data_IF_287662830976
#
_entry.id   IF_287662830976
#
_cell.length_a   1.000
_cell.length_b   1.000
_cell.length_c   1.000
_cell.angle_alpha   90.00
_cell.angle_beta   90.00
_cell.angle_gamma   90.00
#
_symmetry.space_group_name_H-M   'P 1'
#
loop_
_entity.id
_entity.type
_entity.pdbx_description
1 polymer ?
#
# COMPACT_ATOMS: atom_id res chain seq x y z
N UNK A 1 21.69 11.28 15.33
CA UNK A 1 20.66 9.99 15.55
C UNK A 1 19.82 10.35 16.52
N UNK A 2 18.32 10.80 16.13
CA UNK A 2 17.45 11.08 17.18
C UNK A 2 16.88 9.68 17.73
N UNK A 3 17.15 9.79 19.18
CA UNK A 3 17.12 8.66 20.27
C UNK A 3 15.51 8.22 19.82
N UNK A 4 14.85 7.31 19.67
CA UNK A 4 13.85 6.83 20.19
C UNK A 4 12.81 7.00 21.27
N UNK A 5 12.43 7.82 21.64
CA UNK A 5 11.50 8.13 22.63
C UNK A 5 10.71 6.69 22.92
N UNK A 6 10.55 5.66 21.70
CA UNK A 6 10.16 4.13 22.62
C UNK A 6 11.33 3.02 23.13
N UNK A 7 12.70 3.61 23.02
CA UNK A 7 13.66 3.22 23.52
C UNK A 7 13.56 3.03 24.57
N UNK A 8 13.50 4.31 24.88
CA UNK A 8 13.43 4.70 26.32
C UNK A 8 12.89 4.55 27.61
N UNK A 9 11.26 4.66 26.96
CA UNK A 9 10.18 3.92 28.08
C UNK A 9 10.10 1.97 27.96
N UNK A 10 10.58 1.77 26.98
CA UNK A 10 10.78 0.34 27.03
C UNK A 10 11.85 -0.29 28.27
N UNK A 11 13.46 0.80 27.92
CA UNK A 11 14.37 0.37 28.67
C UNK A 11 13.67 0.58 30.21
N UNK A 12 12.84 1.56 30.95
CA UNK A 12 12.64 1.98 32.24
C UNK A 12 11.53 0.83 32.46
N UNK A 13 10.65 0.60 31.78
CA UNK A 13 9.91 -0.58 31.56
C UNK A 13 10.52 -1.96 32.49
N UNK A 14 11.62 -2.43 31.13
CA UNK A 14 12.52 -3.94 31.62
C UNK A 14 13.54 -3.16 33.00
N UNK A 15 14.02 -2.44 33.08
CA UNK A 15 14.36 -1.80 34.69
C UNK A 15 13.58 -2.13 35.61
N UNK A 16 12.29 -2.48 35.93
CA UNK A 16 11.31 -2.43 36.83
C UNK A 16 11.34 -3.56 37.09
N UNK A 17 11.40 -4.88 36.16
CA UNK A 17 10.91 -6.24 36.66
C UNK A 17 12.07 -6.53 36.89
N UNK A 18 13.17 -6.65 36.44
CA UNK A 18 14.62 -6.54 37.16
C UNK A 18 14.59 -6.66 38.79
N UNK A 19 13.81 -5.95 39.09
CA UNK A 19 13.96 -5.60 40.36
C UNK A 19 13.41 -6.92 41.47
N UNK A 20 12.88 -7.72 41.24
CA UNK A 20 11.79 -8.87 42.09
C UNK A 20 12.89 -9.91 42.11
N UNK A 21 14.11 -10.42 41.88
CA UNK A 21 14.64 -11.75 41.79
C UNK A 21 15.98 -11.15 42.54
N UNK A 22 15.79 -11.53 43.70
CA UNK A 22 16.72 -12.13 45.10
C UNK A 22 18.47 -12.06 44.69
N UNK A 23 18.92 -11.64 45.79
CA UNK A 23 20.20 -11.33 46.18
C UNK A 23 20.84 -12.72 46.21
N UNK A 24 21.41 -12.78 44.54
CA UNK A 24 22.63 -13.44 44.27
C UNK A 24 23.29 -12.58 43.49
N UNK A 25 24.23 -12.86 43.32
CA UNK A 25 25.64 -11.98 42.89
C UNK A 25 25.61 -12.38 41.11
N UNK A 26 24.70 -11.18 40.44
CA UNK A 26 24.53 -12.41 39.06
C UNK A 26 26.05 -12.42 38.42
N UNK A 27 25.88 -13.37 37.77
CA UNK A 27 27.21 -13.26 36.70
C UNK A 27 26.67 -12.71 35.14
N UNK A 28 27.74 -11.55 34.26
CA UNK A 28 27.75 -10.98 33.20
C UNK A 28 26.53 -12.08 31.89
N UNK A 29 27.63 -13.25 32.61
CA UNK A 29 26.31 -14.06 30.85
C UNK A 29 25.20 -14.48 32.06
N UNK A 30 25.04 -15.39 32.84
CA UNK A 30 23.56 -15.04 33.55
C UNK A 30 22.37 -13.82 33.28
N UNK A 31 22.85 -12.50 33.40
CA UNK A 31 22.33 -11.62 33.07
C UNK A 31 21.86 -11.12 31.75
N UNK A 32 22.98 -11.32 30.93
CA UNK A 32 22.45 -11.51 29.41
C UNK A 32 21.86 -12.56 29.10
N UNK A 33 21.76 -14.04 29.58
CA UNK A 33 21.04 -14.90 29.53
C UNK A 33 19.60 -14.93 29.19
N UNK A 34 19.35 -14.05 30.80
CA UNK A 34 18.18 -14.18 30.77
C UNK A 34 17.16 -12.56 30.17
N UNK A 35 17.67 -11.74 29.76
CA UNK A 35 17.79 -10.41 28.97
C UNK A 35 17.61 -11.09 27.60
N UNK A 36 18.68 -12.14 26.70
CA UNK A 36 17.73 -12.31 25.43
C UNK A 36 16.68 -13.09 25.75
N UNK A 37 16.72 -14.54 26.83
CA UNK A 37 15.26 -15.00 26.95
C UNK A 37 14.18 -14.52 26.94
N UNK A 38 13.69 -13.28 27.45
CA UNK A 38 13.10 -12.30 28.02
C UNK A 38 12.38 -11.46 26.22
N UNK A 39 13.58 -11.23 25.14
CA UNK A 39 13.18 -10.92 24.19
C UNK A 39 12.60 -12.22 23.32
N UNK A 40 13.06 -13.42 23.51
CA UNK A 40 12.91 -14.35 22.49
C UNK A 40 11.82 -15.51 23.15
N UNK A 41 11.32 -15.11 24.21
CA UNK A 41 10.52 -16.32 25.05
C UNK A 41 9.14 -15.71 24.42
N UNK A 42 8.82 -14.43 23.52
CA UNK A 42 7.73 -13.76 23.11
C UNK A 42 7.09 -13.03 24.07
N UNK A 43 7.39 -12.24 24.73
CA UNK A 43 7.49 -11.44 26.08
C UNK A 43 6.14 -10.33 25.08
N UNK A 44 5.01 -10.14 25.49
CA UNK A 44 4.22 -9.42 25.13
C UNK A 44 4.71 -8.03 24.86
N UNK A 45 5.50 -7.69 25.36
CA UNK A 45 6.24 -5.88 25.37
C UNK A 45 7.32 -5.80 24.19
N UNK A 46 7.92 -6.88 23.77
CA UNK A 46 8.94 -7.01 22.84
C UNK A 46 8.01 -7.10 22.30
N UNK A 47 7.18 -7.94 21.81
CA UNK A 47 6.13 -8.02 20.10
C UNK A 47 5.61 -7.00 19.96
N UNK A 48 5.15 -5.98 21.45
CA UNK A 48 4.56 -4.63 21.16
C UNK A 48 5.76 -3.57 20.58
N UNK A 49 6.82 -3.78 21.05
CA UNK A 49 7.87 -2.82 20.50
C UNK A 49 8.69 -3.07 18.80
N UNK A 50 8.60 -4.41 18.62
CA UNK A 50 8.92 -4.73 16.97
C UNK A 50 7.46 -4.21 16.38
N UNK A 51 6.38 -4.23 16.79
CA UNK A 51 5.00 -3.92 15.86
C UNK A 51 5.22 -2.67 16.01
N UNK A 52 5.21 -1.42 16.55
CA UNK A 52 5.38 -0.54 16.63
C UNK A 52 6.77 0.31 15.55
N UNK A 53 7.67 -0.29 15.89
CA UNK A 53 9.12 -0.34 15.04
C UNK A 53 8.15 -0.69 13.41
N UNK A 54 7.46 -1.56 13.41
CA UNK A 54 7.36 -2.23 12.05
C UNK A 54 6.75 -1.15 10.91
N UNK A 55 5.30 -1.14 12.04
CA UNK A 55 4.76 0.84 12.09
C UNK A 55 5.15 1.57 11.45
N UNK A 56 6.25 2.20 11.74
CA UNK A 56 7.20 2.93 12.20
C UNK A 56 7.72 3.09 10.66
N UNK A 57 8.40 1.96 10.25
CA UNK A 57 9.07 1.75 9.18
C UNK A 57 8.18 1.34 7.86
N UNK A 58 7.02 1.37 7.51
CA UNK A 58 6.22 0.95 6.64
C UNK A 58 5.28 2.55 6.73
N UNK A 59 5.16 3.22 7.38
CA UNK A 59 4.09 4.51 7.57
C UNK A 59 3.96 5.39 6.18
N UNK A 60 5.12 5.50 5.37
CA UNK A 60 5.91 6.69 4.98
C UNK A 60 5.41 5.66 3.42
N UNK A 61 5.52 4.22 3.87
CA UNK A 61 4.82 3.70 2.20
C UNK A 61 3.43 3.18 1.84
N UNK A 62 2.87 3.52 2.36
CA UNK A 62 0.99 3.39 2.16
C UNK A 62 0.23 4.99 2.28
N UNK A 63 -0.56 5.08 1.70
CA UNK A 63 -1.57 5.86 2.34
C UNK A 63 -2.60 6.03 3.66
N UNK A 64 -3.00 4.60 3.32
CA UNK A 64 -3.99 4.57 4.57
C UNK A 64 -2.47 3.98 5.92
N UNK A 65 -2.61 4.77 7.12
CA UNK A 65 -2.39 4.36 8.17
C UNK A 65 -2.77 2.67 8.75
N UNK A 66 -1.49 1.89 9.30
CA UNK A 66 -1.96 0.57 9.94
C UNK A 66 -2.91 0.98 11.09
N UNK A 67 -3.79 0.07 10.74
CA UNK A 67 -5.39 -0.41 11.81
C UNK A 67 -5.16 -0.20 12.54
N UNK A 68 -5.59 0.09 13.82
CA UNK A 68 -5.45 0.43 15.12
C UNK A 68 -6.49 -1.43 15.88
N UNK A 69 -6.93 -1.81 14.84
CA UNK A 69 -7.93 -2.94 14.76
C UNK A 69 -6.80 -4.44 14.44
N UNK A 70 -6.00 -3.90 13.51
CA UNK A 70 -4.90 -5.25 13.45
C UNK A 70 -4.12 -5.21 14.53
N UNK A 71 -3.77 -4.57 15.14
CA UNK A 71 -2.57 -4.49 16.30
C UNK A 71 -2.30 -5.51 17.04
N UNK A 72 -3.25 -5.92 17.40
CA UNK A 72 -3.69 -7.15 18.18
C UNK A 72 -3.66 -8.37 18.33
N UNK A 73 -3.92 -8.87 16.85
CA UNK A 73 -3.00 -9.78 15.80
C UNK A 73 -1.57 -10.02 15.40
N UNK A 74 -1.79 -8.78 14.68
CA UNK A 74 -0.10 -8.40 14.51
C UNK A 74 1.07 -9.07 15.62
N UNK A 75 0.34 -8.28 17.08
CA UNK A 75 1.57 -8.56 17.74
C UNK A 75 1.28 -10.11 18.58
N UNK A 76 0.40 -10.59 18.53
CA UNK A 76 0.46 -12.14 18.81
C UNK A 76 0.68 -12.90 17.86
N UNK A 77 1.04 -12.77 16.53
CA UNK A 77 2.12 -13.28 15.31
C UNK A 77 3.16 -13.36 15.74
N UNK A 78 3.71 -11.72 15.40
CA UNK A 78 5.24 -11.43 16.21
C UNK A 78 5.56 -12.32 17.76
N UNK A 79 4.95 -12.29 18.99
CA UNK A 79 4.90 -13.26 20.06
C UNK A 79 5.24 -14.85 19.06
N UNK A 80 4.61 -15.09 18.60
CA UNK A 80 4.90 -16.63 18.19
C UNK A 80 6.09 -16.59 17.32
N UNK A 81 6.77 -15.82 16.60
CA UNK A 81 7.44 -15.69 15.83
C UNK A 81 8.70 -15.57 16.42
N UNK A 82 9.23 -14.50 17.50
CA UNK A 82 9.98 -14.45 18.55
C UNK A 82 10.30 -15.42 19.46
N UNK A 83 9.44 -16.73 19.52
CA UNK A 83 9.70 -18.11 20.44
C UNK A 83 10.39 -19.01 19.77
N UNK A 84 10.79 -18.60 18.21
CA UNK A 84 11.00 -19.52 17.16
C UNK A 84 12.48 -19.28 17.27
N UNK A 85 13.00 -17.82 18.06
CA UNK A 85 14.29 -17.46 17.67
C UNK A 85 15.43 -18.51 18.47
N UNK A 86 16.70 -19.11 17.86
CA UNK A 86 17.43 -19.60 18.87
C UNK A 86 18.64 -18.37 18.79
N UNK A 87 19.04 -18.93 20.58
CA UNK A 87 20.52 -18.70 20.50
C UNK A 87 21.24 -18.96 21.81
N UNK A 88 22.48 -18.65 21.59
CA UNK A 88 23.47 -19.77 22.25
C UNK A 88 24.54 -18.50 23.02
N UNK A 89 24.88 -18.12 23.87
CA UNK A 89 26.28 -17.46 24.43
C UNK A 89 27.16 -18.39 24.13
N UNK A 90 28.02 -17.87 23.45
CA UNK A 90 29.52 -18.72 23.17
C UNK A 90 30.75 -18.04 24.15
N UNK A 91 30.65 -16.82 24.50
CA UNK A 91 31.89 -16.51 25.24
C UNK A 91 31.58 -15.15 26.10
N UNK A 92 31.87 -14.36 27.39
CA UNK A 92 32.12 -13.66 27.96
C UNK A 92 33.23 -13.55 28.77
N UNK A 93 33.71 -11.82 27.45
CA UNK A 93 35.05 -11.49 28.14
C UNK A 93 35.04 -10.45 28.96
N UNK A 94 35.96 -10.18 30.08
CA UNK A 94 35.75 -8.48 30.70
C UNK A 94 36.85 -8.02 29.61
N UNK A 95 36.17 -7.05 29.34
CA UNK A 95 37.20 -5.93 28.71
C UNK A 95 37.09 -4.42 29.53
N UNK A 96 38.21 -3.88 30.32
CA UNK A 96 37.82 -2.97 31.38
C UNK A 96 37.12 -2.86 32.71
N UNK A 97 36.39 -2.19 32.64
CA UNK A 97 35.05 -2.00 33.46
C UNK A 97 33.55 -2.84 32.96
N UNK A 98 33.91 -3.05 31.57
CA UNK A 98 32.33 -3.79 31.07
C UNK A 98 32.82 -5.16 30.47
N UNK A 99 32.08 -5.65 30.36
CA UNK A 99 31.96 -7.28 29.44
C UNK A 99 31.49 -7.07 28.39
N UNK A 100 32.13 -7.70 27.24
CA UNK A 100 32.07 -8.33 26.17
C UNK A 100 31.10 -10.07 26.27
N UNK A 101 29.84 -10.16 25.60
CA UNK A 101 29.38 -10.99 25.59
C UNK A 101 29.16 -11.59 23.80
N UNK A 102 29.49 -12.89 23.45
CA UNK A 102 29.27 -13.31 22.19
C UNK A 102 28.33 -13.76 22.44
N UNK A 103 26.98 -13.73 21.16
CA UNK A 103 25.89 -14.54 21.70
C UNK A 103 25.59 -14.90 19.74
N UNK A 104 25.55 -16.50 19.73
CA UNK A 104 25.16 -16.85 18.30
C UNK A 104 23.92 -16.78 18.44
N UNK A 105 23.22 -16.14 17.32
CA UNK A 105 21.72 -15.76 17.15
C UNK A 105 21.29 -16.87 15.72
N UNK A 106 20.27 -18.01 15.70
CA UNK A 106 19.55 -18.50 14.68
C UNK A 106 18.33 -17.70 14.40
N UNK A 107 18.77 -16.34 13.46
CA UNK A 107 17.24 -15.53 13.17
C UNK A 107 16.28 -15.92 12.33
N UNK A 108 14.76 -15.87 13.09
CA UNK A 108 13.99 -16.30 11.75
C UNK A 108 13.81 -15.22 11.01
N UNK A 109 13.32 -15.87 9.59
CA UNK A 109 13.40 -14.92 8.03
C UNK A 109 11.27 -15.01 8.24
N UNK A 110 10.84 -14.09 8.84
CA UNK A 110 9.39 -14.22 9.00
C UNK A 110 9.12 -13.70 7.08
N UNK A 111 9.37 -13.37 6.16
CA UNK A 111 9.20 -13.04 5.07
C UNK A 111 9.33 -14.10 3.82
N UNK A 112 10.65 -15.09 4.07
CA UNK A 112 11.02 -15.88 3.54
C UNK A 112 10.05 -17.27 3.78
N UNK A 113 9.59 -17.17 5.33
CA UNK A 113 8.29 -18.41 5.70
C UNK A 113 6.86 -18.27 5.18
N UNK A 114 6.51 -16.80 5.56
CA UNK A 114 5.02 -16.74 4.86
C UNK A 114 5.08 -16.60 3.34
N UNK A 115 6.04 -16.46 2.76
CA UNK A 115 6.36 -15.30 1.53
C UNK A 115 5.26 -15.75 0.27
N UNK A 116 5.22 -17.47 0.08
CA UNK A 116 4.70 -18.38 -0.28
C UNK A 116 2.94 -17.88 -0.15
N UNK A 117 2.63 -17.94 1.14
CA UNK A 117 1.09 -17.79 1.56
C UNK A 117 0.82 -16.32 1.59
N UNK A 118 1.33 -15.44 1.59
CA UNK A 118 1.07 -14.12 1.31
C UNK A 118 0.79 -14.10 0.38
N UNK A 119 1.80 -13.86 -1.30
CA UNK A 119 1.76 -14.02 -1.75
C UNK A 119 0.42 -15.24 -3.15
N UNK A 120 0.00 -15.73 -2.70
CA UNK A 120 -1.19 -16.81 -2.45
C UNK A 120 -2.68 -16.16 -1.77
N UNK A 121 -2.49 -15.40 -0.75
CA UNK A 121 -3.36 -15.00 -0.49
C UNK A 121 -3.54 -13.36 -1.11
N UNK A 122 -3.00 -12.67 -1.91
CA UNK A 122 -3.23 -11.74 -2.29
C UNK A 122 -3.39 -12.20 -3.76
N UNK A 123 -3.32 -13.06 -4.24
CA UNK A 123 -4.07 -13.63 -5.36
C UNK A 123 -5.87 -13.70 -5.28
N UNK A 124 -5.81 -13.94 -4.10
CA UNK A 124 -7.51 -14.19 -3.84
C UNK A 124 -8.24 -13.30 -2.69
N UNK A 125 -7.42 -12.58 -2.45
CA UNK A 125 -8.65 -11.27 -1.41
C UNK A 125 -9.90 -11.26 -1.51
N UNK A 126 -11.03 -11.32 -0.25
CA UNK A 126 -12.18 -11.31 -0.34
C UNK A 126 -12.88 -10.22 0.24
N UNK A 127 -12.17 -9.33 0.28
CA UNK A 127 -12.31 -7.73 0.36
C UNK A 127 -11.43 -7.08 0.29
N UNK A 128 -11.77 -5.45 0.51
CA UNK A 128 -10.92 -4.32 0.65
C UNK A 128 -10.51 -4.08 2.08
N UNK A 129 -11.21 -4.37 3.02
CA UNK A 129 -10.69 -4.28 4.53
C UNK A 129 -9.81 -5.00 4.78
N UNK A 130 -8.53 -4.22 4.71
CA UNK A 130 -6.47 -4.20 5.19
C UNK A 130 -6.99 -5.39 6.04
N UNK A 131 -7.69 -5.06 7.80
CA UNK A 131 -7.51 -5.42 8.75
C UNK A 131 -8.35 -6.75 8.90
N UNK A 132 -9.45 -6.73 7.89
CA UNK A 132 -9.51 -8.48 7.90
C UNK A 132 -8.92 -9.26 7.29
N UNK A 133 -8.47 -8.90 6.19
CA UNK A 133 -7.97 -9.67 5.06
C UNK A 133 -6.25 -10.07 6.05
N UNK A 134 -5.47 -9.20 6.68
CA UNK A 134 -4.25 -9.24 6.90
C UNK A 134 -4.66 -9.97 8.63
N UNK A 135 -5.32 -10.19 9.41
CA UNK A 135 -5.76 -10.92 10.19
C UNK A 135 -6.10 -12.37 9.73
N UNK A 136 -6.59 -12.40 8.88
CA UNK A 136 -6.83 -13.86 8.69
C UNK A 136 -5.99 -14.99 7.86
N UNK A 137 -4.72 -13.89 7.07
CA UNK A 137 -3.39 -13.91 6.78
C UNK A 137 -2.68 -14.37 7.79
N UNK A 138 -2.12 -13.82 9.03
CA UNK A 138 -1.58 -13.94 9.79
C UNK A 138 -1.72 -15.16 10.42
N UNK A 139 -3.45 -15.76 11.08
CA UNK A 139 -3.75 -17.18 11.06
C UNK A 139 -3.41 -18.51 10.75
N UNK A 140 -3.44 -17.79 9.37
CA UNK A 140 -3.02 -19.37 8.71
C UNK A 140 -0.49 -19.17 8.50
N UNK A 141 -0.58 -18.21 8.58
CA UNK A 141 0.91 -17.90 8.72
C UNK A 141 1.60 -18.30 10.03
N UNK A 142 0.85 -18.02 11.01
CA UNK A 142 1.36 -18.46 12.40
C UNK A 142 1.23 -19.81 12.48
N UNK A 143 0.71 -20.96 11.73
CA UNK A 143 0.94 -21.98 11.91
C UNK A 143 2.39 -22.54 10.92
N UNK A 144 2.90 -21.65 10.35
CA UNK A 144 3.95 -22.06 9.43
C UNK A 144 5.54 -21.50 10.01
N UNK A 145 5.54 -20.66 11.83
CA UNK A 145 5.92 -20.73 12.25
C UNK A 145 6.29 -21.75 13.35
N UNK A 146 6.12 -23.06 12.88
CA UNK A 146 6.62 -24.21 13.80
C UNK A 146 7.57 -25.06 13.29
N UNK A 147 7.95 -24.60 11.85
CA UNK A 147 8.97 -24.69 11.05
C UNK A 147 9.53 -23.96 10.10
N UNK A 148 10.00 -22.50 10.92
CA UNK A 148 10.55 -21.42 9.84
C UNK A 148 11.98 -21.45 9.23
N UNK A 149 11.42 -20.90 7.93
CA UNK A 149 13.04 -20.52 7.57
C UNK A 149 13.70 -19.39 8.60
N UNK A 150 14.65 -19.82 8.63
CA UNK A 150 15.86 -19.15 9.54
C UNK A 150 17.05 -18.78 8.69
N UNK A 151 17.89 -17.56 9.12
CA UNK A 151 18.52 -16.91 8.48
C UNK A 151 20.66 -17.79 8.95
N UNK A 152 21.01 -18.01 8.09
CA UNK A 152 22.67 -18.36 8.89
C UNK A 152 23.08 -17.80 10.27
N UNK A 153 23.58 -18.52 10.83
CA UNK A 153 23.75 -18.48 12.06
C UNK A 153 24.78 -16.62 12.39
N UNK A 154 24.84 -16.52 12.82
CA UNK A 154 25.61 -14.48 13.52
C UNK A 154 25.65 -14.87 14.93
N UNK A 155 26.96 -14.66 14.63
CA UNK A 155 27.58 -14.12 16.07
C UNK A 155 27.32 -12.43 16.35
N UNK A 156 26.63 -12.41 17.02
CA UNK A 156 26.82 -10.50 17.65
C UNK A 156 27.77 -10.41 18.89
N UNK A 157 28.24 -9.39 19.13
CA UNK A 157 29.20 -8.72 20.29
C UNK A 157 28.16 -7.53 21.47
N UNK A 158 27.20 -8.27 22.52
CA UNK A 158 26.77 -7.44 23.23
C UNK A 158 27.54 -6.65 24.37
N UNK A 159 27.21 -5.43 24.73
CA UNK A 159 28.10 -4.98 25.77
C UNK A 159 27.30 -4.89 27.39
N UNK A 160 27.48 -5.27 28.11
CA UNK A 160 27.04 -5.69 29.74
C UNK A 160 28.35 -5.11 30.49
N UNK A 161 27.45 -3.70 30.76
CA UNK A 161 28.38 -2.89 31.98
C UNK A 161 27.89 -3.39 33.22
N UNK A 162 28.80 -3.27 34.50
CA UNK A 162 28.36 -3.38 35.74
C UNK A 162 28.03 -2.07 36.48
N UNK A 163 27.00 -1.83 37.29
CA UNK A 163 26.78 -0.18 37.61
C UNK A 163 26.37 -0.87 39.54
N UNK A 164 26.24 0.28 40.20
CA UNK A 164 25.91 0.04 41.75
C UNK A 164 25.00 -0.97 41.72
N UNK A 165 23.97 -1.00 40.94
CA UNK A 165 22.73 -1.89 41.02
C UNK A 165 22.68 -3.58 40.05
N UNK A 166 24.21 -3.27 39.65
CA UNK A 166 24.05 -4.87 39.09
C UNK A 166 24.89 -4.88 37.92
N UNK A 167 23.79 -5.36 37.01
CA UNK A 167 24.72 -5.42 35.37
C UNK A 167 23.54 -5.45 34.49
N UNK A 168 24.15 -3.83 33.19
CA UNK A 168 22.71 -3.37 32.16
C UNK A 168 23.45 -3.93 30.80
N UNK A 169 23.02 -4.16 30.30
CA UNK A 169 23.17 -3.88 28.88
C UNK A 169 22.95 -2.64 28.12
N UNK A 170 23.75 -2.38 26.89
CA UNK A 170 23.71 -0.71 26.55
C UNK A 170 22.97 -1.15 25.45
N UNK A 171 22.61 0.35 25.09
CA UNK A 171 21.08 0.55 24.47
C UNK A 171 21.69 -0.42 23.15
N UNK A 172 22.92 0.19 22.51
CA UNK A 172 23.33 0.15 21.12
C UNK A 172 23.44 -2.01 20.97
N UNK A 173 23.11 -2.49 22.33
CA UNK A 173 23.82 -3.85 22.01
C UNK A 173 22.31 -4.27 21.73
N UNK A 174 21.20 -3.40 22.59
CA UNK A 174 19.33 -3.84 22.08
C UNK A 174 19.20 -3.97 21.18
N UNK A 175 19.42 -2.64 20.48
CA UNK A 175 19.24 -2.22 19.05
C UNK A 175 19.97 -3.23 17.94
N UNK A 176 21.24 -3.27 18.21
CA UNK A 176 22.13 -4.82 17.39
C UNK A 176 21.11 -5.90 17.62
N UNK A 177 20.95 -6.29 18.75
CA UNK A 177 20.03 -7.58 19.13
C UNK A 177 17.95 -7.54 18.35
N UNK A 178 17.77 -6.86 18.40
CA UNK A 178 16.55 -6.43 18.05
C UNK A 178 16.15 -6.28 16.36
N UNK A 179 17.47 -5.71 16.04
CA UNK A 179 17.57 -6.09 14.36
C UNK A 179 18.04 -7.08 13.64
N UNK A 180 18.25 -8.01 14.41
CA UNK A 180 18.52 -9.40 14.02
C UNK A 180 18.20 -10.65 14.29
N UNK A 181 17.03 -10.38 14.92
CA UNK A 181 15.89 -11.59 15.39
C UNK A 181 14.93 -11.73 14.56
N UNK A 182 14.12 -10.97 13.76
CA UNK A 182 13.41 -11.05 12.89
C UNK A 182 13.06 -10.72 11.79
N UNK A 183 13.53 -11.15 10.65
CA UNK A 183 13.93 -10.32 9.16
C UNK A 183 12.51 -10.71 8.67
N UNK A 184 11.94 -8.88 8.02
CA UNK A 184 10.82 -9.11 7.00
C UNK A 184 9.53 -9.35 7.85
N UNK A 185 9.14 -8.84 9.29
CA UNK A 185 8.38 -9.22 9.99
C UNK A 185 6.94 -8.49 9.55
N UNK A 186 7.46 -7.78 8.71
CA UNK A 186 6.21 -7.11 8.11
C UNK A 186 5.67 -7.67 6.76
N UNK A 187 6.14 -8.43 6.51
CA UNK A 187 5.92 -8.72 4.78
C UNK A 187 4.23 -8.93 4.91
N UNK A 188 3.32 -9.90 6.00
CA UNK A 188 2.45 -10.68 5.21
C UNK A 188 1.19 -9.22 5.51
N UNK A 189 1.53 -8.01 6.19
CA UNK A 189 1.27 -6.94 6.02
C UNK A 189 1.27 -6.09 4.57
N UNK A 190 2.23 -5.87 4.42
CA UNK A 190 3.19 -5.22 3.03
C UNK A 190 2.12 -6.06 1.50
N UNK A 191 2.56 -7.52 1.72
CA UNK A 191 1.91 -8.15 0.36
C UNK A 191 0.68 -7.85 0.07
N UNK A 192 -0.68 -7.19 1.25
CA UNK A 192 -1.97 -7.13 1.33
C UNK A 192 -2.28 -5.98 0.96
N UNK A 193 -1.34 -4.57 1.66
CA UNK A 193 -1.69 -3.68 1.59
C UNK A 193 -0.81 -2.87 0.07
N UNK A 194 -0.19 -3.92 -0.37
CA UNK A 194 0.84 -3.63 -2.20
C UNK A 194 -0.62 -3.84 -2.48
N UNK A 195 -1.61 -5.08 -2.23
CA UNK A 195 -2.63 -5.40 -3.43
C UNK A 195 -3.69 -4.54 -3.41
N UNK A 196 -4.03 -4.08 -2.43
CA UNK A 196 -5.19 -2.99 -1.99
C UNK A 196 -5.00 -1.86 -2.49
N UNK A 197 -3.59 -1.44 -2.30
CA UNK A 197 -3.34 0.45 -3.01
C UNK A 197 -3.13 -0.26 -4.30
N UNK A 198 -3.18 -1.02 -4.99
CA UNK A 198 -3.31 -1.01 -6.41
C UNK A 198 -4.73 -0.99 -7.10
N UNK A 199 -6.19 -1.42 -6.43
CA UNK A 199 -7.56 -1.27 -6.25
C UNK A 199 -7.30 0.36 -6.56
N UNK A 200 -7.25 0.66 -4.96
CA UNK A 200 -7.12 2.20 -4.83
C UNK A 200 -6.50 3.31 -6.59
N UNK A 201 -5.42 2.84 -6.59
CA UNK A 201 -4.75 3.65 -7.68
C UNK A 201 -5.33 3.44 -8.77
N UNK A 202 -6.12 2.77 -9.23
CA UNK A 202 -6.92 2.30 -10.14
C UNK A 202 -7.99 3.18 -10.63
N UNK A 203 -8.67 3.34 -9.23
CA UNK A 203 -9.90 4.11 -8.84
C UNK A 203 -9.62 5.65 -8.73
N UNK A 204 -8.72 5.95 -8.38
CA UNK A 204 -8.27 7.29 -8.29
C UNK A 204 -7.52 7.66 -9.73
N UNK A 205 -6.99 7.10 -10.53
CA UNK A 205 -6.25 7.51 -12.25
C UNK A 205 -7.90 7.40 -12.67
N UNK A 206 -8.78 6.72 -12.51
CA UNK A 206 -10.06 7.11 -12.88
C UNK A 206 -10.91 8.13 -13.01
N UNK A 207 -10.83 8.39 -11.56
CA UNK A 207 -11.35 9.66 -11.05
C UNK A 207 -10.88 10.94 -11.52
N UNK A 208 -9.45 10.87 -11.33
CA UNK A 208 -8.79 12.00 -12.19
C UNK A 208 -9.08 12.13 -14.12
N UNK A 209 -8.88 11.00 -14.46
CA UNK A 209 -9.03 11.37 -15.75
C UNK A 209 -10.58 11.28 -16.47
N UNK A 210 -11.56 10.62 -15.51
CA UNK A 210 -13.13 11.03 -16.31
C UNK A 210 -13.80 11.94 -15.27
N UNK A 211 -13.68 12.43 -14.37
CA UNK A 211 -14.17 13.51 -13.52
C UNK A 211 -13.77 14.99 -12.67
N UNK A 212 -11.98 14.53 -13.21
CA UNK A 212 -11.00 15.98 -12.81
C UNK A 212 -10.82 15.52 -11.02
N UNK A 213 -10.72 14.78 -10.77
CA UNK A 213 -10.81 14.30 -9.14
C UNK A 213 -9.24 13.82 -8.99
N UNK A 214 -8.40 15.09 -8.62
CA UNK A 214 -7.25 14.42 -8.75
C UNK A 214 -6.73 14.40 -7.33
N UNK A 215 -7.09 14.41 -6.47
CA UNK A 215 -6.52 14.38 -5.00
C UNK A 215 -6.02 13.08 -4.50
N UNK A 216 -6.62 11.99 -4.44
CA UNK A 216 -6.06 10.69 -4.23
C UNK A 216 -5.11 10.71 -5.13
N UNK A 217 -5.17 10.70 -6.51
CA UNK A 217 -4.03 10.65 -7.58
C UNK A 217 -2.72 11.49 -7.10
N UNK A 218 -3.26 12.43 -7.02
CA UNK A 218 -1.96 12.85 -6.69
C UNK A 218 -1.26 12.26 -5.27
N UNK A 219 -1.65 11.56 -3.81
CA UNK A 219 -1.28 10.95 -3.18
C UNK A 219 -0.32 9.66 -3.74
N UNK A 220 -0.51 9.30 -4.82
CA UNK A 220 0.03 7.41 -5.32
C UNK A 220 1.34 7.82 -6.04
N UNK A 221 1.11 9.22 -6.92
CA UNK A 221 2.11 9.82 -8.00
C UNK A 221 3.51 10.80 -7.53
N UNK A 222 3.06 11.46 -6.23
CA UNK A 222 3.71 12.74 -5.64
C UNK A 222 3.56 13.90 -6.24
N UNK A 223 2.41 13.94 -7.28
CA UNK A 223 2.34 15.26 -8.05
C UNK A 223 1.38 15.97 -7.29
N UNK A 224 1.89 17.43 -8.04
CA UNK A 224 0.81 18.18 -7.11
C UNK A 224 -0.73 18.59 -7.70
N UNK A 225 -1.43 18.40 -6.88
CA UNK A 225 -2.90 19.03 -7.93
C UNK A 225 -3.03 19.95 -8.67
N UNK A 226 -2.16 21.23 -8.86
CA UNK A 226 -2.15 21.88 -9.90
C UNK A 226 -1.41 21.41 -11.62
N UNK A 227 -0.60 20.59 -11.10
CA UNK A 227 0.05 19.82 -12.09
C UNK A 227 -1.12 18.78 -12.83
N UNK A 228 -1.53 18.15 -12.02
CA UNK A 228 -2.69 16.91 -12.49
C UNK A 228 -4.07 17.74 -12.60
N UNK A 229 -4.73 18.88 -12.56
CA UNK A 229 -5.69 19.32 -12.71
C UNK A 229 -5.05 19.85 -14.33
N UNK A 230 -3.61 20.67 -14.21
CA UNK A 230 -3.52 21.00 -15.72
C UNK A 230 -3.16 19.74 -16.81
N UNK A 231 -3.19 18.49 -16.43
CA UNK A 231 -2.79 17.67 -17.16
C UNK A 231 -4.24 17.33 -17.83
N UNK A 232 -4.90 17.35 -16.66
CA UNK A 232 -6.97 16.92 -16.84
C UNK A 232 -7.29 17.52 -17.78
N UNK A 233 -7.35 19.26 -17.61
CA UNK A 233 -8.00 20.59 -18.36
C UNK A 233 -6.92 20.50 -19.63
N UNK A 234 -6.00 19.67 -20.28
CA UNK A 234 -5.31 20.18 -21.03
C UNK A 234 -6.09 18.73 -22.27
N UNK A 235 -5.90 17.60 -21.47
CA UNK A 235 -7.10 16.74 -22.21
C UNK A 235 -8.03 17.02 -23.01
N UNK A 236 -8.86 17.56 -22.65
CA UNK A 236 -10.08 18.49 -23.56
C UNK A 236 -10.05 19.29 -24.17
N UNK A 237 -8.91 20.44 -23.62
CA UNK A 237 -8.09 21.41 -24.92
C UNK A 237 -7.60 20.62 -26.04
N UNK A 238 -6.64 20.20 -26.40
CA UNK A 238 -6.29 18.53 -27.30
C UNK A 238 -7.41 18.17 -28.27
N UNK A 239 -8.34 17.63 -27.67
CA UNK A 239 -9.68 17.19 -28.42
C UNK A 239 -10.61 18.54 -28.81
N UNK A 240 -10.48 19.49 -28.48
CA UNK A 240 -11.28 20.94 -29.19
C UNK A 240 -10.40 21.48 -29.96
N UNK A 241 -9.32 21.35 -30.36
CA UNK A 241 -8.37 21.37 -31.21
C UNK A 241 -8.73 21.02 -32.58
N UNK A 242 -8.65 19.54 -32.41
CA UNK A 242 -9.17 18.94 -33.99
C UNK A 242 -10.62 19.48 -34.53
N UNK A 243 -11.84 19.61 -34.33
CA UNK A 243 -12.71 20.63 -34.73
C UNK A 243 -12.13 21.73 -35.18
N UNK A 244 -11.42 22.70 -34.57
CA UNK A 244 -10.94 23.79 -34.81
C UNK A 244 -11.74 24.86 -34.28
N UNK A 245 -12.30 24.94 -33.21
CA UNK A 245 -13.17 25.61 -32.38
C UNK A 245 -12.34 27.07 -31.67
N UNK A 246 -12.77 28.15 -31.46
CA UNK A 246 -12.50 28.66 -31.05
C UNK A 246 -13.19 29.80 -29.93
N UNK A 247 -13.17 30.56 -28.91
CA UNK A 247 -14.14 31.43 -27.77
C UNK A 247 -14.88 30.54 -27.70
N UNK A 248 -15.81 31.41 -27.24
CA UNK A 248 -17.31 30.64 -26.99
C UNK A 248 -17.69 29.23 -27.35
N UNK A 249 -17.42 28.83 -28.60
CA UNK A 249 -17.93 27.40 -28.82
C UNK A 249 -17.03 26.53 -28.13
N UNK A 250 -15.43 26.74 -28.34
CA UNK A 250 -14.56 25.73 -27.49
C UNK A 250 -14.96 25.24 -26.40
N UNK A 251 -15.34 26.59 -25.30
CA UNK A 251 -15.30 26.49 -23.56
C UNK A 251 -16.61 25.68 -23.90
N UNK A 252 -17.86 25.68 -24.61
CA UNK A 252 -19.08 24.79 -24.78
C UNK A 252 -18.92 23.33 -24.70
N UNK A 253 -17.94 22.99 -26.13
CA UNK A 253 -17.78 21.71 -26.74
C UNK A 253 -17.40 21.22 -25.36
N UNK A 254 -15.66 21.94 -24.64
CA UNK A 254 -15.09 21.51 -23.68
C UNK A 254 -16.01 20.68 -22.40
N UNK A 255 -16.82 21.80 -22.04
CA UNK A 255 -17.88 21.72 -21.19
C UNK A 255 -18.48 20.65 -21.51
N UNK A 256 -19.30 20.44 -22.65
CA UNK A 256 -19.83 19.08 -22.80
C UNK A 256 -19.38 17.93 -22.82
N UNK A 257 -18.61 18.10 -22.99
CA UNK A 257 -17.72 16.76 -23.08
C UNK A 257 -16.78 16.08 -20.93
N UNK A 258 -16.49 17.71 -20.56
CA UNK A 258 -16.10 17.20 -19.39
C UNK A 258 -17.77 16.54 -18.53
N UNK A 259 -18.36 17.24 -18.80
CA UNK A 259 -20.02 16.55 -18.17
C UNK A 259 -20.05 15.35 -18.80
N UNK A 260 -20.26 14.84 -19.98
CA UNK A 260 -20.55 13.77 -20.28
C UNK A 260 -18.96 12.77 -19.67
N UNK A 261 -18.03 12.83 -19.73
CA UNK A 261 -17.07 12.39 -18.83
C UNK A 261 -17.04 11.96 -17.58
N UNK A 262 -17.48 13.20 -16.85
CA UNK A 262 -17.80 12.97 -15.47
C UNK A 262 -19.30 12.30 -15.00
N UNK A 263 -19.94 11.94 -15.88
CA UNK A 263 -20.91 11.16 -15.70
C UNK A 263 -21.04 9.49 -15.94
N UNK A 264 -19.67 8.84 -16.19
CA UNK A 264 -19.73 7.64 -16.13
C UNK A 264 -19.40 7.16 -14.88
N UNK A 265 -20.03 5.68 -14.89
CA UNK A 265 -20.31 4.69 -13.85
C UNK A 265 -19.53 3.53 -13.94
N UNK A 266 -19.19 3.54 -13.00
CA UNK A 266 -17.92 2.47 -12.37
C UNK A 266 -17.98 2.22 -10.72
N UNK A 267 -17.43 0.89 -10.64
CA UNK A 267 -17.20 0.46 -9.25
C UNK A 267 -15.88 -0.61 -9.41
N UNK A 268 -14.71 -0.18 -8.77
CA UNK A 268 -13.45 -0.75 -8.75
C UNK A 268 -13.24 -1.36 -8.19
N UNK A 269 -13.90 -3.28 -8.13
CA UNK A 269 -14.07 -4.26 -7.58
C UNK A 269 -12.54 -4.27 -6.65
N UNK A 270 -12.53 -6.05 -5.73
CA UNK A 270 -11.24 -6.44 -5.14
C UNK A 270 -9.71 -6.87 -6.16
N UNK A 271 -8.72 -5.62 -5.75
CA UNK A 271 -7.67 -6.40 -6.55
C UNK A 271 -6.58 -7.40 -6.24
N UNK A 272 -6.49 -8.02 -7.33
CA UNK A 272 -5.27 -9.13 -7.26
C UNK A 272 -4.12 -9.16 -7.69
N UNK A 273 -2.86 -9.93 -6.70
CA UNK A 273 -2.13 -9.59 -7.28
C UNK A 273 -1.65 -10.53 -8.64
N UNK A 274 -1.20 -10.36 -9.56
CA UNK A 274 -0.20 -11.19 -10.90
C UNK A 274 0.74 -11.45 -10.49
N UNK A 275 1.19 -12.70 -11.23
CA UNK A 275 2.73 -13.23 -11.76
C UNK A 275 3.43 -11.70 -11.85
N UNK A 276 4.94 -11.40 -11.35
CA UNK A 276 5.86 -10.36 -11.15
C UNK A 276 5.20 -9.11 -10.75
N UNK A 277 5.69 -8.15 -11.01
CA UNK A 277 5.06 -6.77 -10.82
C UNK A 277 3.44 -6.34 -10.67
N UNK A 278 2.83 -6.87 -11.78
CA UNK A 278 1.52 -6.41 -12.17
C UNK A 278 0.40 -7.18 -11.26
N UNK A 279 -1.21 -6.67 -11.46
CA UNK A 279 -2.23 -6.72 -10.81
C UNK A 279 -3.31 -6.88 -11.61
N UNK A 280 -4.29 -7.19 -10.96
CA UNK A 280 -5.53 -7.58 -11.66
C UNK A 280 -6.62 -6.73 -10.90
N UNK A 281 -7.29 -6.03 -11.42
CA UNK A 281 -8.52 -5.14 -10.94
C UNK A 281 -9.82 -5.53 -11.78
N UNK A 282 -10.80 -6.02 -11.21
CA UNK A 282 -12.38 -6.17 -11.86
C UNK A 282 -12.81 -4.72 -11.60
N UNK A 283 -13.70 -3.97 -12.66
CA UNK A 283 -13.94 -2.82 -13.41
C UNK A 283 -15.42 -3.37 -13.55
N UNK A 284 -16.47 -2.97 -12.46
CA UNK A 284 -17.61 -3.31 -13.00
C UNK A 284 -18.19 -1.74 -14.13
N UNK A 285 -19.14 -1.55 -14.52
CA UNK A 285 -18.99 -0.29 -15.52
C UNK A 285 -20.63 -0.19 -16.20
N UNK A 286 -20.55 0.69 -16.42
CA UNK A 286 -22.29 1.28 -17.11
C UNK A 286 -21.61 1.81 -18.78
N UNK A 287 -21.64 1.47 -19.87
CA UNK A 287 -20.90 2.23 -21.05
C UNK A 287 -21.74 3.70 -20.85
N UNK A 288 -21.17 4.84 -21.06
CA UNK A 288 -21.84 6.06 -20.96
C UNK A 288 -21.62 6.45 -22.42
N UNK A 289 -23.01 6.22 -23.26
CA UNK A 289 -23.13 6.23 -24.81
C UNK A 289 -23.47 7.80 -25.46
N UNK A 290 -22.99 8.51 -24.56
CA UNK A 290 -23.93 9.87 -25.32
C UNK A 290 -22.84 10.64 -25.61
N UNK A 291 -21.49 10.33 -26.22
CA UNK A 291 -20.84 11.09 -27.07
C UNK A 291 -21.07 10.18 -28.28
N UNK A 292 -21.02 9.08 -28.21
CA UNK A 292 -21.64 8.07 -29.28
C UNK A 292 -22.85 8.75 -30.22
N UNK A 293 -24.01 8.78 -29.47
CA UNK A 293 -25.21 9.09 -29.55
C UNK A 293 -25.38 10.94 -29.83
N UNK A 294 -24.66 11.55 -29.58
CA UNK A 294 -24.47 12.91 -30.12
C UNK A 294 -23.51 12.85 -31.53
N UNK A 295 -22.43 12.01 -31.62
CA UNK A 295 -22.09 12.02 -32.97
C UNK A 295 -22.65 11.44 -33.89
N UNK A 296 -23.48 10.15 -33.45
CA UNK A 296 -24.95 9.46 -34.55
C UNK A 296 -25.53 10.41 -35.06
N UNK A 297 -26.60 11.55 -33.98
CA UNK A 297 -27.16 12.51 -34.33
C UNK A 297 -27.22 13.84 -35.10
N UNK A 298 -25.86 14.11 -34.82
CA UNK A 298 -25.36 15.12 -35.34
C UNK A 298 -24.87 14.79 -36.49
N UNK A 299 -24.31 13.80 -37.30
CA UNK A 299 -24.21 12.66 -38.87
C UNK A 299 -25.71 12.97 -39.07
N UNK A 300 -26.56 12.31 -38.52
CA UNK A 300 -28.30 12.35 -38.76
C UNK A 300 -28.73 13.49 -39.50
N UNK A 301 -28.17 14.51 -38.42
CA UNK A 301 -28.70 15.86 -39.08
C UNK A 301 -28.10 16.39 -40.26
N UNK A 302 -26.31 16.21 -40.44
CA UNK A 302 -26.13 16.34 -41.36
C UNK A 302 -26.60 15.60 -42.89
N UNK A 303 -26.90 14.44 -43.20
CA UNK A 303 -27.56 13.46 -43.83
C UNK A 303 -28.63 14.19 -44.28
N UNK A 304 -29.28 14.66 -43.04
CA UNK A 304 -31.22 15.07 -43.68
C UNK A 304 -30.59 16.42 -44.01
N UNK A 305 -29.63 17.28 -44.39
CA UNK A 305 -29.46 18.50 -44.72
C UNK A 305 -30.13 19.70 -43.85
N UNK A 306 -29.89 19.43 -42.45
CA UNK A 306 -30.43 20.28 -41.33
C UNK A 306 -29.61 21.35 -41.48
N UNK A 307 -28.72 21.72 -41.48
CA UNK A 307 -27.56 22.49 -42.03
C UNK A 307 -27.34 23.08 -42.90
N UNK A 308 -27.36 24.75 -43.06
CA UNK A 308 -27.78 25.54 -44.30
C UNK A 308 -25.84 26.48 -44.84
N UNK A 309 -25.17 25.78 -43.92
CA UNK A 309 -23.82 26.77 -43.54
C UNK A 309 -22.86 25.61 -42.65
N UNK A 310 -21.56 26.23 -42.67
CA UNK A 310 -20.70 24.93 -41.80
C UNK A 310 -21.15 25.80 -39.97
N UNK A 311 -21.18 27.35 -40.00
CA UNK A 311 -21.53 27.61 -39.11
C UNK A 311 -22.73 27.17 -38.31
N UNK A 312 -23.30 26.68 -38.72
CA UNK A 312 -24.77 26.21 -38.68
C UNK A 312 -24.71 24.95 -37.90
N UNK A 313 -23.62 23.83 -38.32
CA UNK A 313 -23.71 22.96 -38.24
C UNK A 313 -22.20 22.80 -37.07
N UNK A 314 -21.58 23.22 -36.89
CA UNK A 314 -20.86 23.80 -35.35
C UNK A 314 -21.95 24.02 -34.39
N UNK A 315 -22.58 24.60 -34.50
CA UNK A 315 -23.34 25.30 -33.32
C UNK A 315 -24.49 24.30 -33.34
N UNK A 316 -24.92 23.37 -34.34
CA UNK A 316 -25.54 22.39 -34.39
C UNK A 316 -25.01 21.32 -33.49
N UNK A 317 -23.73 20.73 -33.50
CA UNK A 317 -23.16 19.52 -32.80
C UNK A 317 -22.67 19.99 -31.74
N UNK A 318 -22.53 21.45 -31.20
CA UNK A 318 -22.33 22.19 -29.16
C UNK A 318 -23.64 21.05 -29.40
N UNK A 319 -25.07 22.02 -29.76
CA UNK A 319 -25.68 21.66 -29.16
C UNK A 319 -26.54 20.29 -28.68
N UNK A 320 -26.06 19.45 -29.65
CA UNK A 320 -25.84 17.87 -29.53
C UNK A 320 -25.65 17.57 -28.66
N UNK A 321 -24.02 17.53 -28.20
CA UNK A 321 -23.17 17.33 -27.22
C UNK A 321 -24.01 17.84 -25.89
N UNK A 322 -24.22 19.14 -25.56
CA UNK A 322 -24.91 19.80 -24.58
C UNK A 322 -25.98 18.92 -24.18
N UNK A 323 -26.93 18.58 -24.97
CA UNK A 323 -28.47 17.49 -24.58
C UNK A 323 -28.02 16.53 -24.53
N UNK A 324 -27.16 15.96 -24.93
CA UNK A 324 -26.25 14.35 -24.27
C UNK A 324 -25.82 14.60 -22.77
N UNK A 325 -24.98 15.81 -23.20
CA UNK A 325 -24.31 15.92 -21.72
C UNK A 325 -25.41 16.46 -20.39
N UNK A 326 -26.41 16.21 -20.66
CA UNK A 326 -27.76 17.18 -19.98
C UNK A 326 -28.66 15.90 -18.94
N UNK A 327 -28.52 15.09 -20.37
CA UNK A 327 -29.13 13.85 -20.06
C UNK A 327 -28.83 12.44 -20.25
N UNK A 328 -27.67 12.15 -19.56
CA UNK A 328 -26.43 11.01 -20.21
C UNK A 328 -27.24 9.59 -20.57
N UNK A 329 -27.23 8.95 -21.76
CA UNK A 329 -27.60 7.56 -21.91
C UNK A 329 -26.70 6.19 -21.51
N UNK A 330 -27.02 5.58 -21.19
CA UNK A 330 -26.34 4.49 -20.85
C UNK A 330 -26.40 3.03 -21.01
N UNK A 331 -25.48 2.22 -21.54
CA UNK A 331 -25.77 1.03 -21.67
C UNK A 331 -25.64 -0.30 -20.94
N UNK A 332 -25.48 -1.20 -21.41
CA UNK A 332 -25.77 -2.23 -20.11
C UNK A 332 -24.30 -2.61 -19.33
N UNK A 333 -24.70 -2.73 -17.91
CA UNK A 333 -23.62 -3.18 -16.93
C UNK A 333 -23.28 -4.58 -17.35
N UNK A 334 -21.35 -3.82 -17.63
CA UNK A 334 -20.24 -4.88 -17.99
C UNK A 334 -19.09 -5.08 -16.86
N UNK A 335 -18.38 -5.92 -16.83
CA UNK A 335 -17.20 -6.21 -16.17
C UNK A 335 -16.54 -6.48 -16.62
N UNK A 336 -14.76 -5.96 -16.74
CA UNK A 336 -13.95 -5.92 -16.72
C UNK A 336 -12.90 -6.35 -16.53
N UNK A 337 -11.90 -7.04 -16.44
CA UNK A 337 -10.75 -7.06 -15.78
C UNK A 337 -9.52 -6.30 -16.42
N UNK A 338 -8.90 -5.32 -15.62
CA UNK A 338 -7.94 -4.31 -16.05
C UNK A 338 -6.58 -5.08 -15.22
N UNK A 339 -5.50 -5.53 -16.33
CA UNK A 339 -4.04 -6.00 -16.35
C UNK A 339 -3.20 -4.52 -16.03
N UNK A 340 -2.29 -4.05 -14.90
CA UNK A 340 -1.64 -3.47 -15.42
C UNK A 340 -0.18 -3.16 -14.00
N UNK A 341 1.02 -3.01 -14.54
CA UNK A 341 1.84 -2.67 -13.18
C UNK A 341 1.46 -1.18 -12.42
N UNK A 342 1.69 -0.78 -11.30
CA UNK A 342 2.01 0.52 -11.48
C UNK A 342 2.69 1.50 -11.66
N UNK A 343 3.66 1.18 -12.26
CA UNK A 343 4.74 1.85 -13.10
C UNK A 343 4.01 2.51 -14.64
N UNK A 344 3.07 1.34 -15.02
CA UNK A 344 2.63 1.34 -16.31
C UNK A 344 1.79 2.55 -16.61
N UNK A 345 0.68 3.03 -15.56
CA UNK A 345 -0.46 3.22 -14.97
C UNK A 345 -0.24 4.96 -15.00
N UNK A 346 -0.84 5.18 -15.86
CA UNK A 346 -0.91 7.24 -15.91
C UNK A 346 -2.70 7.63 -16.65
N UNK A 347 -2.94 8.55 -16.00
CA UNK A 347 -4.08 8.66 -16.61
C UNK A 347 -4.36 9.40 -17.39
N UNK A 348 -3.27 10.46 -17.95
CA UNK A 348 -3.50 10.81 -19.64
C UNK A 348 -2.69 10.75 -20.34
N UNK A 349 -1.57 9.65 -20.49
CA UNK A 349 -0.41 9.12 -21.66
C UNK A 349 0.08 7.96 -20.64
N UNK A 350 -0.67 6.78 -20.29
CA UNK A 350 -0.04 5.59 -19.58
C UNK A 350 0.55 4.80 -21.12
N UNK A 351 1.01 4.17 -21.20
CA UNK A 351 1.28 2.73 -21.98
C UNK A 351 0.58 1.53 -21.60
N UNK A 352 -0.57 1.49 -20.80
CA UNK A 352 -1.32 0.46 -20.87
C UNK A 352 -2.16 0.14 -21.43
N UNK A 353 -2.46 -0.49 -21.60
CA UNK A 353 -3.68 -1.23 -23.13
C UNK A 353 -4.77 -1.63 -22.69
N UNK A 354 -4.94 -2.18 -21.14
CA UNK A 354 -6.05 -2.59 -20.62
C UNK A 354 -6.49 -1.41 -20.05
N UNK A 355 -6.07 -0.32 -19.34
CA UNK A 355 -6.39 1.09 -19.12
C UNK A 355 -7.16 1.81 -20.15
N UNK A 356 -6.46 1.67 -21.23
CA UNK A 356 -7.08 2.64 -22.27
C UNK A 356 -8.39 2.28 -22.71
N UNK A 357 -8.29 0.37 -23.01
CA UNK A 357 -9.05 -0.19 -23.26
C UNK A 357 -10.81 -0.24 -22.23
N UNK A 358 -10.10 0.15 -21.44
CA UNK A 358 -11.37 0.45 -20.46
C UNK A 358 -12.11 1.83 -20.27
N UNK A 359 -11.16 2.87 -20.42
CA UNK A 359 -11.51 4.56 -21.22
C UNK A 359 -12.23 4.33 -21.76
N UNK A 360 -12.16 3.71 -23.15
CA UNK A 360 -12.79 3.71 -24.25
C UNK A 360 -14.26 2.92 -24.13
N UNK A 361 -13.90 1.52 -23.43
CA UNK A 361 -15.36 1.11 -23.43
C UNK A 361 -16.35 2.08 -22.12
N UNK A 362 -15.83 2.87 -21.32
CA UNK A 362 -16.53 3.87 -20.29
C UNK A 362 -17.07 4.68 -21.06
N UNK A 363 -16.52 5.28 -21.84
CA UNK A 363 -16.62 6.13 -22.79
C UNK A 363 -16.89 6.09 -24.27
N UNK A 364 -17.40 5.35 -25.16
CA UNK A 364 -17.29 4.78 -26.37
C UNK A 364 -17.50 6.13 -27.10
N UNK A 365 -16.93 5.79 -28.32
CA UNK A 365 -16.43 7.22 -29.49
C UNK A 365 -17.05 6.31 -30.57
N UNK A 366 -17.17 5.04 -30.83
CA UNK A 366 -17.47 4.56 -32.33
C UNK A 366 -18.50 3.54 -32.17
#
# INVERSE_FOLDING_TARGET
>A
MRKSKWVEIFLLSLLMMAVLCSCKKEDPKEYANTQIEMITSGDKATAQLLLERGIDSVKDSYIEEFPEALKKDYRNFLEAALKQVEFQILDVKKHNADYKVSVEVSAVDVGETTGKTDEDQAKKLETTDLAKEVSGLLKKDSSLLDTPVRKEKKTLTLTVKKNSDGFQMEDAGWEILMNQILYDYMQPYKEIADTLEAGRYLQASLDASLKGQVTDYCKFTGETQEEAQAEYEQSFTDSSEDPGFSGEREARFEQALKTMFASSQYEVGIPRKADGDGYVVPVTYQPNLSLKQAMDTFQANVNQGMYGSQDQAEEGFISVLESYAAAPVYGETQTKEVHYSRKALRFTAGENEDYQNLTDSLIPTE
#
